data_IF_786206355327
#
_entry.id   IF_786206355327
#
_cell.length_a   1.000
_cell.length_b   1.000
_cell.length_c   1.000
_cell.angle_alpha   90.00
_cell.angle_beta   90.00
_cell.angle_gamma   90.00
#
_symmetry.space_group_name_H-M   'P 1'
#
loop_
_entity.id
_entity.type
_entity.pdbx_description
1 polymer ?
#
# COMPACT_ATOMS: atom_id res chain seq x y z
N UNK A 1 -0.02 -21.04 11.03
CA UNK A 1 -0.63 -20.18 10.25
C UNK A 1 -2.26 -19.89 10.09
N UNK A 2 -3.00 -20.39 10.99
CA UNK A 2 -4.50 -20.17 10.48
C UNK A 2 -5.15 -18.77 10.48
N UNK A 3 -4.85 -18.22 10.66
CA UNK A 3 -5.04 -16.46 11.14
C UNK A 3 -4.93 -15.45 9.51
N UNK A 4 -4.02 -15.90 9.02
CA UNK A 4 -3.60 -15.29 7.38
C UNK A 4 -4.00 -15.67 6.61
N UNK A 5 -4.46 -17.47 6.62
CA UNK A 5 -4.79 -18.37 5.63
C UNK A 5 -5.78 -17.46 4.58
N UNK A 6 -6.84 -16.98 5.49
CA UNK A 6 -7.86 -16.11 4.42
C UNK A 6 -7.32 -14.44 3.60
N UNK A 7 -6.72 -14.16 3.96
CA UNK A 7 -5.86 -12.83 3.47
C UNK A 7 -4.74 -13.41 2.22
N UNK A 8 -4.23 -14.57 2.66
CA UNK A 8 -3.17 -14.86 1.40
C UNK A 8 -4.34 -15.69 0.30
N UNK A 9 -5.25 -16.49 0.69
CA UNK A 9 -5.94 -17.24 -0.26
C UNK A 9 -7.45 -16.60 -0.67
N UNK A 10 -8.05 -15.87 0.01
CA UNK A 10 -8.98 -15.47 -0.59
C UNK A 10 -8.81 -14.28 -1.72
N UNK A 11 -9.61 -14.77 -3.40
CA UNK A 11 -9.50 -13.80 -4.08
C UNK A 11 -9.61 -12.45 -3.92
N UNK A 12 -9.17 -11.65 -4.75
CA UNK A 12 -9.23 -10.05 -4.54
C UNK A 12 -10.56 -9.67 -5.42
N UNK A 13 -11.66 -9.30 -5.39
CA UNK A 13 -12.08 -8.79 -6.78
C UNK A 13 -11.75 -7.62 -7.24
N UNK A 14 -10.66 -7.18 -7.93
CA UNK A 14 -9.87 -5.82 -8.04
C UNK A 14 -11.02 -4.58 -9.32
N UNK A 15 -11.78 -5.46 -9.90
CA UNK A 15 -12.95 -5.40 -11.00
C UNK A 15 -13.85 -4.37 -10.21
N UNK A 16 -14.50 -5.07 -8.77
CA UNK A 16 -15.64 -4.23 -7.85
C UNK A 16 -14.50 -3.65 -7.33
N UNK A 17 -13.56 -3.31 -7.03
CA UNK A 17 -12.59 -2.06 -6.47
C UNK A 17 -12.25 -0.70 -6.78
N UNK A 18 -11.94 -1.20 -8.59
CA UNK A 18 -11.89 -0.16 -9.76
C UNK A 18 -13.04 0.93 -9.90
N UNK A 19 -14.09 -0.35 -10.05
CA UNK A 19 -15.52 0.45 -9.84
C UNK A 19 -15.97 1.75 -9.18
N UNK A 20 -15.55 1.24 -7.60
CA UNK A 20 -15.42 2.21 -6.82
C UNK A 20 -14.94 3.00 -6.23
N UNK A 21 -13.84 3.42 -7.18
CA UNK A 21 -12.89 4.85 -6.66
C UNK A 21 -11.64 4.37 -7.79
N UNK A 22 -11.52 5.29 -8.42
CA UNK A 22 -10.09 5.53 -9.76
C UNK A 22 -8.95 5.98 -8.83
N UNK A 23 -8.76 6.72 -7.74
CA UNK A 23 -7.92 7.23 -6.76
C UNK A 23 -7.30 6.46 -5.72
N UNK A 24 -6.47 5.13 -6.04
CA UNK A 24 -5.51 4.66 -5.64
C UNK A 24 -4.39 4.86 -5.27
N UNK A 25 -3.72 4.97 -3.88
CA UNK A 25 -2.39 5.27 -3.88
C UNK A 25 -1.88 3.93 -2.71
N UNK A 26 -0.67 3.38 -2.95
CA UNK A 26 -0.02 2.73 -2.20
C UNK A 26 1.16 3.38 -1.90
N UNK A 27 2.04 3.18 -0.54
CA UNK A 27 2.92 3.78 0.23
C UNK A 27 3.65 2.55 0.62
N UNK A 28 4.84 2.44 0.41
CA UNK A 28 5.57 1.09 0.93
C UNK A 28 6.88 1.66 1.57
N UNK A 29 7.68 0.65 2.39
CA UNK A 29 9.14 0.94 2.88
C UNK A 29 9.89 0.09 1.97
N UNK A 30 11.10 0.84 1.46
CA UNK A 30 12.31 -0.06 1.26
C UNK A 30 13.24 -1.17 2.05
N UNK A 31 12.43 -1.16 2.82
CA UNK A 31 12.96 -1.62 4.17
C UNK A 31 12.30 -3.04 5.23
N UNK A 32 10.81 -2.49 4.86
CA UNK A 32 9.84 -3.32 5.08
C UNK A 32 9.96 -4.99 5.33
N UNK A 33 10.31 -5.72 6.86
CA UNK A 33 10.36 -6.58 6.63
C UNK A 33 8.98 -7.89 6.69
N UNK A 34 7.60 -7.42 6.78
CA UNK A 34 6.84 -7.86 6.75
C UNK A 34 5.71 -7.84 5.73
N UNK A 35 5.90 -6.72 4.61
CA UNK A 35 5.24 -6.33 3.23
C UNK A 35 6.48 -6.89 2.10
N UNK A 36 6.35 -8.27 1.54
CA UNK A 36 7.14 -8.24 0.08
C UNK A 36 6.96 -6.68 -0.72
N UNK A 37 7.89 -5.96 -0.82
CA UNK A 37 7.96 -4.95 -1.72
C UNK A 37 7.34 -5.16 -3.41
N UNK A 38 7.74 -5.84 -4.05
CA UNK A 38 8.26 -6.17 -5.85
C UNK A 38 6.78 -6.72 -5.58
N UNK A 39 6.63 -7.53 -5.26
CA UNK A 39 5.23 -8.52 -4.91
C UNK A 39 3.93 -7.52 -5.19
N UNK A 40 4.02 -6.54 -4.11
CA UNK A 40 2.85 -6.18 -3.54
C UNK A 40 2.75 -4.81 -4.38
N UNK A 41 3.86 -4.18 -4.86
CA UNK A 41 3.67 -2.99 -5.47
C UNK A 41 3.43 -3.85 -7.46
N UNK A 42 3.88 -4.09 -7.69
CA UNK A 42 3.57 -4.58 -8.91
C UNK A 42 1.55 -5.23 -8.88
N UNK A 43 1.29 -5.95 -7.97
CA UNK A 43 -0.13 -5.75 -7.65
C UNK A 43 -0.97 -5.09 -7.35
N UNK A 44 -0.37 -3.76 -6.77
CA UNK A 44 -1.31 -2.39 -6.51
C UNK A 44 -1.34 -1.18 -7.61
N UNK A 45 0.14 -1.54 -8.88
CA UNK A 45 -0.06 -0.76 -9.63
C UNK A 45 -1.14 -1.77 -11.14
N UNK A 46 -0.51 -2.90 -11.31
CA UNK A 46 -1.23 -3.67 -12.12
C UNK A 46 -2.84 -3.95 -11.97
N UNK A 47 -2.95 -4.61 -10.88
CA UNK A 47 -4.46 -5.18 -10.99
C UNK A 47 -5.60 -3.74 -10.26
N UNK A 48 -5.00 -2.91 -9.46
CA UNK A 48 -5.86 -1.86 -9.31
C UNK A 48 -5.50 0.01 -9.80
N UNK A 49 -4.75 0.04 -11.08
CA UNK A 49 -4.11 0.96 -11.39
C UNK A 49 -3.61 2.01 -10.24
N UNK A 50 -2.80 1.84 -9.25
CA UNK A 50 -2.40 2.98 -8.35
C UNK A 50 -1.16 3.37 -8.40
N UNK A 51 -1.27 4.32 -7.95
CA UNK A 51 0.10 5.04 -8.00
C UNK A 51 1.05 4.70 -6.80
N UNK A 52 2.51 4.34 -6.87
CA UNK A 52 2.83 3.78 -5.67
C UNK A 52 4.29 4.56 -5.57
N UNK A 53 4.53 4.59 -3.91
CA UNK A 53 5.49 5.60 -3.39
C UNK A 53 6.31 4.30 -2.74
N UNK A 54 7.85 4.15 -2.35
CA UNK A 54 8.58 3.71 -1.84
C UNK A 54 9.57 4.82 -1.11
N UNK A 55 9.33 4.61 0.31
CA UNK A 55 9.98 5.53 1.36
C UNK A 55 11.04 4.74 1.94
N UNK A 56 12.15 5.53 1.78
CA UNK A 56 13.51 4.33 1.81
C UNK A 56 13.59 4.51 3.72
N UNK A 57 14.16 3.26 3.69
CA UNK A 57 14.41 3.29 5.73
C UNK A 57 13.10 3.74 6.35
N UNK A 58 12.12 3.09 6.80
CA UNK A 58 10.81 3.68 7.12
C UNK A 58 10.06 2.19 7.91
N UNK A 59 11.08 1.27 7.74
CA UNK A 59 10.08 -0.34 8.73
C UNK A 59 8.83 -0.54 8.09
N UNK A 60 8.17 -0.78 9.01
CA UNK A 60 6.67 -0.91 8.77
C UNK A 60 5.86 0.16 8.89
N UNK A 61 6.62 1.16 8.95
CA UNK A 61 5.72 2.51 8.27
C UNK A 61 5.26 3.16 10.15
N UNK A 62 5.20 2.28 11.04
CA UNK A 62 4.74 2.19 12.41
C UNK A 62 5.56 3.23 13.68
N UNK A 63 4.88 3.48 14.11
CA UNK A 63 5.57 4.35 15.44
C UNK A 63 6.50 3.08 16.10
N UNK A 64 6.82 2.07 16.56
CA UNK A 64 8.00 1.21 16.33
C UNK A 64 9.02 1.21 15.76
N UNK A 65 8.97 1.83 14.13
CA UNK A 65 9.95 1.57 13.45
C UNK A 65 10.20 3.69 13.33
N UNK A 66 9.84 4.31 14.62
CA UNK A 66 10.35 5.84 14.52
C UNK A 66 9.46 6.25 14.18
N UNK A 67 8.48 5.65 12.69
CA UNK A 67 7.70 6.61 12.10
C UNK A 67 6.28 7.45 13.07
N UNK A 68 6.68 8.55 13.36
CA UNK A 68 5.64 9.59 13.74
C UNK A 68 4.85 10.71 12.78
N UNK A 69 5.84 10.79 11.57
CA UNK A 69 4.84 11.18 10.38
C UNK A 69 5.34 10.84 9.32
N UNK A 70 4.66 10.86 8.17
CA UNK A 70 4.66 10.68 6.69
C UNK A 70 3.73 11.57 5.96
N UNK A 71 4.63 12.38 5.61
CA UNK A 71 4.07 13.30 4.80
C UNK A 71 3.55 13.31 3.37
N UNK A 72 3.95 12.23 2.60
CA UNK A 72 3.72 11.83 1.39
C UNK A 72 2.23 11.56 1.57
N UNK A 73 1.28 10.61 2.69
CA UNK A 73 0.56 10.48 2.67
C UNK A 73 -0.66 11.84 2.98
N UNK A 74 -0.22 12.81 3.64
CA UNK A 74 -0.78 13.98 3.73
C UNK A 74 -0.39 14.94 2.18
N UNK A 75 0.77 14.83 1.77
CA UNK A 75 0.46 15.29 0.41
C UNK A 75 0.08 15.08 -0.66
N UNK A 76 -0.17 13.52 -0.86
CA UNK A 76 -1.25 13.10 -1.73
C UNK A 76 -2.63 12.61 -1.56
N UNK A 77 -2.83 12.97 -0.42
CA UNK A 77 -4.11 12.96 -0.27
C UNK A 77 -5.05 14.55 -0.62
N UNK A 78 -4.19 15.32 0.10
CA UNK A 78 -4.48 16.75 -0.74
C UNK A 78 -4.66 16.94 -2.30
N UNK A 79 -3.84 15.90 -3.19
CA UNK A 79 -3.80 15.98 -4.41
C UNK A 79 -5.05 15.36 -4.90
N UNK A 80 -5.84 14.19 -4.12
CA UNK A 80 -7.05 13.27 -4.33
C UNK A 80 -8.30 14.24 -4.20
N UNK A 81 -7.85 15.46 -3.36
CA UNK A 81 -9.18 16.38 -2.99
C UNK A 81 -9.27 17.58 -4.24
N UNK A 82 -8.56 16.98 -5.35
CA UNK A 82 -8.28 18.11 -6.57
C UNK A 82 -8.95 17.98 -7.13
#
# INVERSE_FOLDING_TARGET
>A
MAIAKPWLETPIDYETIKNKTTKIIAIFSSNDLYVPLNENRIVFEESLNARTFVEKNKGHLGGSDGVNELPVVLHELLKMLK
#
